data_IF_941358660006
#
_entry.id   IF_941358660006
#
_cell.length_a   1.000
_cell.length_b   1.000
_cell.length_c   1.000
_cell.angle_alpha   90.00
_cell.angle_beta   90.00
_cell.angle_gamma   90.00
#
_symmetry.space_group_name_H-M   'P 1'
#
loop_
_entity.id
_entity.type
_entity.pdbx_description
1 polymer ?
#
# COMPACT_ATOMS: atom_id res chain seq x y z
N UNK A 1 -46.24 -10.85 -41.35
CA UNK A 1 -45.05 -9.80 -41.30
C UNK A 1 -44.86 -9.83 -39.69
N UNK A 2 -43.37 -10.61 -39.71
CA UNK A 2 -43.25 -10.79 -38.33
C UNK A 2 -42.26 -9.74 -38.28
N UNK A 3 -41.97 -8.89 -37.05
CA UNK A 3 -41.19 -7.42 -36.82
C UNK A 3 -39.71 -8.42 -36.13
N UNK A 4 -39.03 -8.83 -36.63
CA UNK A 4 -38.12 -9.36 -35.37
C UNK A 4 -36.79 -8.06 -34.75
N UNK A 5 -37.19 -8.27 -33.66
CA UNK A 5 -36.48 -7.39 -32.45
C UNK A 5 -35.69 -7.79 -32.83
N UNK A 6 -33.98 -7.27 -33.41
CA UNK A 6 -32.60 -7.60 -33.54
C UNK A 6 -31.88 -6.71 -32.00
N UNK A 7 -32.28 -7.16 -31.06
CA UNK A 7 -32.06 -7.03 -29.43
C UNK A 7 -30.18 -6.40 -29.99
N UNK A 8 -28.77 -5.53 -30.46
CA UNK A 8 -28.04 -5.45 -30.54
C UNK A 8 -27.42 -5.36 -29.32
N UNK A 9 -26.09 -6.51 -29.48
CA UNK A 9 -25.69 -6.97 -27.99
C UNK A 9 -24.62 -5.89 -27.96
N UNK A 10 -24.98 -4.70 -26.54
CA UNK A 10 -23.80 -4.04 -26.26
C UNK A 10 -22.37 -4.68 -26.00
N UNK A 11 -21.07 -4.33 -26.09
CA UNK A 11 -20.12 -5.28 -26.31
C UNK A 11 -19.35 -4.69 -24.80
N UNK A 12 -20.25 -4.17 -24.42
CA UNK A 12 -19.14 -3.40 -22.76
C UNK A 12 -20.30 -3.83 -22.29
N UNK A 13 -21.28 -5.11 -21.66
CA UNK A 13 -21.48 -5.55 -20.60
C UNK A 13 -20.69 -6.22 -19.92
N UNK A 14 -20.32 -5.38 -18.79
CA UNK A 14 -18.93 -6.03 -17.78
C UNK A 14 -19.71 -8.07 -17.64
N UNK A 15 -18.38 -8.27 -18.47
CA UNK A 15 -18.72 -9.75 -18.67
C UNK A 15 -18.58 -10.31 -16.57
N UNK A 16 -19.59 -10.88 -16.41
CA UNK A 16 -20.00 -10.72 -14.83
C UNK A 16 -19.20 -11.69 -14.14
N UNK A 17 -17.84 -11.02 -13.73
CA UNK A 17 -17.31 -11.44 -11.77
C UNK A 17 -18.77 -11.99 -10.82
N UNK A 18 -18.73 -12.89 -11.10
CA UNK A 18 -20.04 -13.47 -10.44
C UNK A 18 -19.90 -13.27 -9.08
N UNK A 19 -20.36 -12.11 -9.07
CA UNK A 19 -20.58 -11.29 -7.42
C UNK A 19 -21.22 -12.51 -6.40
N UNK A 20 -20.45 -13.39 -6.35
CA UNK A 20 -20.73 -14.53 -4.90
C UNK A 20 -20.44 -13.35 -3.93
N UNK A 21 -21.98 -12.85 -3.65
CA UNK A 21 -21.71 -11.84 -2.33
C UNK A 21 -21.47 -12.31 -1.17
N UNK A 22 -20.88 -13.39 -1.39
CA UNK A 22 -19.81 -14.21 0.40
C UNK A 22 -18.59 -13.58 0.45
N UNK A 23 -18.79 -11.93 0.71
CA UNK A 23 -17.16 -11.73 1.31
C UNK A 23 -17.10 -9.91 0.97
N UNK A 24 -17.97 -9.52 0.20
CA UNK A 24 -18.11 -7.92 0.12
C UNK A 24 -19.76 -7.55 1.36
N UNK A 25 -18.97 -6.45 1.95
CA UNK A 25 -19.78 -5.28 2.74
C UNK A 25 -21.22 -5.53 1.87
N UNK A 26 -22.41 -5.26 2.41
CA UNK A 26 -23.80 -4.84 2.08
C UNK A 26 -23.94 -3.39 1.70
N UNK A 27 -24.65 -2.66 0.48
CA UNK A 27 -24.79 -1.55 0.48
C UNK A 27 -25.06 -0.64 1.78
N UNK A 28 -25.72 -1.96 3.16
CA UNK A 28 -26.61 -1.04 4.26
C UNK A 28 -25.59 -1.27 5.59
N UNK A 29 -25.17 -2.74 5.20
CA UNK A 29 -23.79 -2.90 5.95
C UNK A 29 -22.40 -3.22 6.09
N UNK A 30 -22.14 -2.50 7.59
CA UNK A 30 -20.50 -3.03 6.91
C UNK A 30 -19.72 -4.76 7.62
N UNK A 31 -19.46 -4.55 7.06
CA UNK A 31 -18.21 -5.83 7.10
C UNK A 31 -16.76 -6.39 6.82
N UNK A 32 -15.79 -6.18 7.58
CA UNK A 32 -14.24 -5.98 7.01
C UNK A 32 -14.25 -7.24 5.91
N UNK A 33 -13.39 -7.35 5.14
CA UNK A 33 -12.31 -7.88 4.55
C UNK A 33 -11.27 -9.28 5.58
N UNK A 34 -11.36 -10.16 5.81
CA UNK A 34 -10.75 -10.75 6.81
C UNK A 34 -9.23 -10.96 6.42
N UNK A 35 -8.33 -10.58 6.84
CA UNK A 35 -6.50 -10.45 6.81
C UNK A 35 -6.50 -10.63 8.02
N UNK A 36 -5.00 -11.49 8.09
CA UNK A 36 -4.15 -11.72 8.88
C UNK A 36 -3.89 -10.71 9.71
N UNK A 37 -3.13 -10.86 10.77
CA UNK A 37 -2.54 -9.88 11.57
C UNK A 37 -1.25 -9.52 11.13
N UNK A 38 -0.85 -8.58 11.26
CA UNK A 38 1.31 -8.24 10.96
C UNK A 38 1.52 -7.41 11.98
N UNK A 39 2.12 -7.49 12.75
CA UNK A 39 2.97 -6.67 13.59
C UNK A 39 3.74 -5.75 13.22
N UNK A 40 3.60 -4.55 13.56
CA UNK A 40 4.01 -3.50 13.80
C UNK A 40 4.28 -2.51 14.53
N UNK A 41 6.02 -3.16 15.30
CA UNK A 41 5.67 -2.72 16.56
C UNK A 41 5.14 -2.84 17.20
N UNK A 42 4.55 -2.04 18.59
CA UNK A 42 3.56 -2.13 19.54
C UNK A 42 2.18 -1.95 19.20
N UNK A 43 1.96 -1.60 17.27
CA UNK A 43 1.19 -1.00 16.78
C UNK A 43 0.47 -2.03 15.87
N UNK A 44 -0.01 -3.43 16.18
CA UNK A 44 -0.34 -4.41 14.91
C UNK A 44 -1.65 -3.77 14.37
N UNK A 45 -1.74 -4.35 12.89
CA UNK A 45 -3.00 -4.36 12.15
C UNK A 45 -3.45 -5.24 11.28
N UNK A 46 -4.65 -5.64 10.66
CA UNK A 46 -5.26 -6.28 10.52
C UNK A 46 -5.84 -7.77 11.09
N UNK A 47 -6.17 -8.94 10.84
CA UNK A 47 -7.41 -9.16 11.46
C UNK A 47 -8.63 -8.30 12.17
N UNK A 48 -8.23 -8.22 13.34
CA UNK A 48 -9.40 -8.13 14.29
C UNK A 48 -9.05 -6.39 14.23
N UNK A 49 -7.99 -5.59 14.71
CA UNK A 49 -7.43 -4.56 14.77
C UNK A 49 -8.15 -3.21 13.86
N UNK A 50 -8.13 -2.00 14.64
CA UNK A 50 -9.23 -1.09 14.02
C UNK A 50 -8.03 -0.97 12.87
N UNK A 51 -8.85 -0.05 11.89
CA UNK A 51 -8.26 0.51 10.57
C UNK A 51 -6.85 1.52 11.34
N UNK A 52 -5.71 1.22 11.06
CA UNK A 52 -5.11 2.37 11.45
C UNK A 52 -4.42 3.65 10.38
N UNK A 53 -4.20 4.53 11.24
CA UNK A 53 -4.49 6.02 10.51
C UNK A 53 -2.88 6.59 10.61
N UNK A 54 -2.78 6.32 9.60
CA UNK A 54 -0.73 7.23 9.62
C UNK A 54 -1.03 8.34 8.52
N UNK A 55 0.36 9.04 8.88
CA UNK A 55 0.40 10.45 7.75
C UNK A 55 2.07 10.38 7.37
N UNK A 56 2.62 11.44 7.24
CA UNK A 56 4.44 11.59 6.79
C UNK A 56 4.64 12.45 6.61
N UNK A 57 5.73 12.30 7.15
CA UNK A 57 6.49 13.58 7.51
C UNK A 57 7.26 14.48 6.15
N UNK A 58 7.16 15.72 6.00
CA UNK A 58 8.25 16.29 5.01
C UNK A 58 8.75 16.75 5.04
N UNK A 59 9.60 16.96 6.68
CA UNK A 59 11.14 17.10 7.12
C UNK A 59 12.35 16.13 5.80
N UNK A 60 12.95 16.95 5.94
CA UNK A 60 14.42 15.94 5.68
C UNK A 60 14.64 15.19 6.74
N UNK A 61 14.82 13.80 6.09
CA UNK A 61 14.72 12.73 7.09
C UNK A 61 16.13 12.42 8.07
N UNK A 62 17.24 13.50 7.38
CA UNK A 62 18.69 13.60 7.70
C UNK A 62 18.41 14.41 8.97
N UNK A 63 17.25 15.72 9.29
CA UNK A 63 17.49 16.39 10.16
C UNK A 63 16.35 15.78 11.41
N UNK A 64 17.14 15.01 12.99
CA UNK A 64 16.60 14.00 13.61
C UNK A 64 15.61 14.93 14.64
N UNK A 65 16.01 16.26 14.72
CA UNK A 65 15.25 17.27 15.63
C UNK A 65 13.74 17.88 14.86
N UNK A 66 13.75 18.16 13.92
CA UNK A 66 12.59 18.36 12.91
C UNK A 66 11.47 17.22 12.38
N UNK A 67 12.53 15.83 12.28
CA UNK A 67 11.76 14.57 12.36
C UNK A 67 10.85 14.39 13.24
N UNK A 68 11.68 14.65 14.64
CA UNK A 68 10.88 13.98 15.82
C UNK A 68 9.64 15.09 16.52
N UNK A 69 9.64 16.27 16.51
CA UNK A 69 8.99 17.18 16.37
C UNK A 69 7.37 17.13 15.16
N UNK A 70 8.20 17.11 14.30
CA UNK A 70 6.47 16.89 13.18
C UNK A 70 6.13 15.32 13.40
N UNK A 71 6.69 14.30 13.41
CA UNK A 71 6.46 12.89 14.16
C UNK A 71 5.54 13.00 15.52
N UNK A 72 5.77 14.15 16.52
CA UNK A 72 4.54 14.07 17.53
C UNK A 72 3.51 14.76 17.22
N UNK A 73 3.68 15.84 16.28
CA UNK A 73 2.30 16.35 16.04
C UNK A 73 1.53 15.54 15.16
N UNK A 74 2.10 14.55 14.60
CA UNK A 74 1.42 13.73 13.96
C UNK A 74 0.93 12.97 14.92
N UNK A 75 1.39 12.47 16.11
CA UNK A 75 1.03 11.28 16.83
C UNK A 75 -0.06 12.38 17.93
N UNK A 76 0.28 13.47 18.19
CA UNK A 76 -1.43 14.06 19.02
C UNK A 76 -2.36 14.09 18.54
N UNK A 77 -2.29 14.50 17.21
CA UNK A 77 -3.39 14.45 15.68
C UNK A 77 -4.07 12.91 15.87
N UNK A 78 -3.41 12.35 16.79
CA UNK A 78 -4.19 10.53 16.80
C UNK A 78 -3.14 9.65 15.23
N UNK A 79 -2.07 10.34 14.91
CA UNK A 79 -1.58 9.23 14.11
C UNK A 79 -1.22 8.03 14.60
N UNK A 80 -0.93 6.89 14.04
CA UNK A 80 -0.71 5.80 14.38
C UNK A 80 0.32 4.86 14.23
N UNK A 81 0.89 5.31 12.66
CA UNK A 81 1.89 5.37 12.18
C UNK A 81 2.98 6.59 12.11
N UNK A 82 3.77 6.96 11.77
CA UNK A 82 4.54 7.59 11.33
C UNK A 82 5.53 7.40 9.98
N UNK A 83 5.49 7.90 8.89
CA UNK A 83 6.51 7.69 7.57
C UNK A 83 7.18 8.24 7.37
N UNK A 84 8.49 8.60 6.88
CA UNK A 84 9.76 9.03 6.49
C UNK A 84 9.86 8.47 5.50
N UNK A 85 10.24 9.45 4.53
CA UNK A 85 10.85 9.30 3.40
C UNK A 85 12.46 8.92 3.28
N UNK A 86 13.05 7.92 2.42
CA UNK A 86 13.94 7.20 3.20
C UNK A 86 15.02 7.15 1.91
N UNK A 87 15.47 7.61 1.17
CA UNK A 87 15.98 8.02 -0.50
C UNK A 87 17.16 7.73 -0.22
N UNK A 88 18.00 7.79 0.63
CA UNK A 88 19.72 7.15 0.90
C UNK A 88 20.15 6.18 2.40
N UNK A 89 21.17 5.82 2.36
CA UNK A 89 21.70 5.08 3.23
C UNK A 89 21.71 5.85 4.54
N UNK A 90 22.19 7.58 4.89
CA UNK A 90 22.24 8.51 5.43
C UNK A 90 20.87 8.52 5.76
N UNK A 91 19.55 9.03 5.46
CA UNK A 91 18.54 9.10 5.99
C UNK A 91 18.04 7.74 6.49
N UNK A 92 18.60 6.84 5.95
CA UNK A 92 18.01 5.29 6.60
C UNK A 92 18.83 5.01 7.89
N UNK A 93 20.30 5.02 8.19
CA UNK A 93 21.18 5.02 9.61
C UNK A 93 20.15 6.43 10.54
N UNK A 94 20.23 7.24 10.33
CA UNK A 94 19.19 8.34 10.67
C UNK A 94 17.88 8.02 11.36
N UNK A 95 17.07 6.83 10.80
CA UNK A 95 16.01 6.63 11.35
C UNK A 95 16.54 6.10 12.77
N UNK A 96 17.52 5.36 13.22
CA UNK A 96 18.01 4.87 14.60
C UNK A 96 18.10 5.97 15.22
N UNK A 97 18.33 7.56 15.44
CA UNK A 97 18.24 8.63 15.91
C UNK A 97 17.29 9.41 16.35
N UNK A 98 16.28 9.25 15.16
CA UNK A 98 14.79 9.77 15.25
C UNK A 98 13.76 8.63 16.21
N UNK A 99 13.99 7.43 15.98
CA UNK A 99 13.84 6.33 17.11
C UNK A 99 13.85 6.32 18.18
N UNK A 100 15.69 6.83 18.68
CA UNK A 100 16.06 6.80 20.65
C UNK A 100 15.01 8.14 20.91
N UNK A 101 15.36 9.03 19.92
CA UNK A 101 14.82 10.38 20.66
C UNK A 101 13.02 9.94 21.03
N UNK A 102 12.48 9.33 20.24
CA UNK A 102 10.71 9.49 20.55
C UNK A 102 10.65 8.22 21.49
N UNK A 103 11.56 6.94 21.91
CA UNK A 103 11.17 6.43 22.65
C UNK A 103 12.02 7.31 23.85
N UNK A 104 12.56 7.72 23.63
CA UNK A 104 13.00 8.45 25.73
C UNK A 104 12.06 8.86 26.07
N UNK A 105 11.08 9.85 24.93
CA UNK A 105 9.74 10.76 25.46
C UNK A 105 8.62 10.13 25.64
N UNK A 106 8.91 8.60 25.67
CA UNK A 106 7.92 7.14 25.82
C UNK A 106 7.05 6.98 24.94
N UNK A 107 7.44 7.34 23.22
CA UNK A 107 6.63 7.07 22.55
C UNK A 107 7.06 6.07 21.98
N UNK A 108 6.09 5.19 21.85
CA UNK A 108 6.15 4.36 21.05
C UNK A 108 5.87 3.64 19.58
N UNK A 109 5.20 4.73 19.26
CA UNK A 109 4.47 4.80 17.66
C UNK A 109 5.25 4.03 16.39
N UNK A 110 5.18 3.49 15.61
CA UNK A 110 6.01 3.17 14.94
C UNK A 110 6.69 3.53 14.03
N UNK A 111 7.33 3.86 13.05
CA UNK A 111 8.23 4.54 11.85
C UNK A 111 8.36 3.62 10.91
N UNK A 112 7.50 4.43 9.77
CA UNK A 112 7.91 3.66 8.71
C UNK A 112 8.81 4.31 7.73
N UNK A 113 9.94 3.48 7.11
CA UNK A 113 10.81 3.81 6.35
C UNK A 113 10.04 3.81 4.65
N UNK A 114 10.06 4.69 4.15
CA UNK A 114 9.42 4.81 2.66
C UNK A 114 11.07 4.74 1.62
N UNK A 115 11.51 3.78 1.33
CA UNK A 115 12.66 3.44 0.91
C UNK A 115 12.32 3.45 -0.46
N UNK A 116 13.11 4.47 -1.88
CA UNK A 116 12.87 4.50 -3.02
C UNK A 116 14.05 3.99 -3.90
N UNK A 117 14.18 3.70 -5.12
CA UNK A 117 15.22 2.95 -5.51
C UNK A 117 16.83 2.41 -5.41
N UNK A 118 16.80 1.76 -4.20
CA UNK A 118 17.60 1.15 -3.34
C UNK A 118 17.75 0.28 -2.81
N UNK A 119 18.00 -0.98 -2.86
CA UNK A 119 17.32 -2.23 -2.22
C UNK A 119 18.27 -2.07 -1.06
N UNK A 120 19.50 -1.91 -1.39
CA UNK A 120 20.83 -1.49 0.37
C UNK A 120 20.05 -0.58 1.02
N UNK A 121 19.59 0.35 1.03
CA UNK A 121 18.55 1.08 1.48
C UNK A 121 17.62 0.54 2.26
N UNK A 122 16.94 0.06 1.73
CA UNK A 122 16.21 -1.00 2.42
C UNK A 122 16.69 -1.84 4.17
N UNK A 123 17.83 -2.48 3.33
CA UNK A 123 18.22 -3.57 4.32
C UNK A 123 18.89 -2.92 5.61
N UNK A 124 19.00 -1.52 5.45
CA UNK A 124 19.84 -0.82 6.56
C UNK A 124 18.53 -0.08 7.20
N UNK A 125 17.49 0.50 6.62
CA UNK A 125 16.17 0.66 7.36
C UNK A 125 15.31 -0.05 7.97
N UNK A 126 15.85 -1.37 7.32
CA UNK A 126 14.82 -2.10 8.20
C UNK A 126 15.49 -2.34 9.58
N UNK A 127 17.12 -2.71 9.61
CA UNK A 127 17.44 -1.90 11.34
C UNK A 127 17.01 -1.57 12.40
N UNK A 128 16.31 -0.91 11.51
CA UNK A 128 15.82 0.87 12.84
C UNK A 128 14.54 1.58 12.57
N UNK A 129 13.75 0.86 11.95
CA UNK A 129 12.15 1.22 11.41
C UNK A 129 11.33 -0.38 11.70
N UNK A 130 10.30 -0.02 12.53
CA UNK A 130 9.22 -1.02 12.70
C UNK A 130 8.29 -1.17 11.51
N UNK A 131 8.57 -0.61 10.05
CA UNK A 131 8.00 -0.97 8.52
C UNK A 131 8.68 -0.81 7.67
N UNK A 132 9.51 -1.17 6.92
CA UNK A 132 10.16 -0.65 5.44
C UNK A 132 9.02 -0.84 4.92
N UNK A 133 8.95 0.39 3.81
CA UNK A 133 7.85 0.05 2.26
C UNK A 133 9.33 0.13 1.21
N UNK A 134 8.48 -1.37 0.04
CA UNK A 134 9.60 -1.12 -1.08
C UNK A 134 8.56 -1.14 -2.04
N UNK A 135 9.02 -0.32 -3.59
CA UNK A 135 8.08 -0.01 -4.64
C UNK A 135 8.40 -1.58 -5.94
N UNK A 136 7.83 -2.35 -5.92
CA UNK A 136 7.92 -3.64 -7.02
C UNK A 136 8.51 -2.30 -8.60
N UNK A 137 7.90 -1.56 -8.67
CA UNK A 137 8.79 -1.12 -10.07
C UNK A 137 9.88 -0.49 -10.10
N UNK A 138 10.11 0.09 -8.74
CA UNK A 138 11.97 0.38 -9.17
C UNK A 138 13.06 -0.42 -7.98
N UNK A 139 12.28 -1.14 -7.52
CA UNK A 139 13.42 -1.75 -5.75
C UNK A 139 14.34 -2.66 -6.52
N UNK A 140 14.32 -3.43 -8.02
CA UNK A 140 15.75 -4.43 -8.53
C UNK A 140 15.60 -3.50 -9.81
N UNK A 141 14.45 -3.57 -10.52
CA UNK A 141 14.69 -2.95 -12.13
C UNK A 141 14.65 -1.67 -12.16
N UNK A 142 15.64 -1.38 -13.56
CA UNK A 142 15.74 0.33 -13.30
C UNK A 142 14.52 0.93 -13.39
N UNK A 143 15.06 2.18 -12.60
CA UNK A 143 13.71 3.05 -13.40
C UNK A 143 13.57 3.26 -14.89
N UNK A 144 12.35 3.46 -14.87
CA UNK A 144 10.97 3.19 -16.13
C UNK A 144 12.16 4.31 -17.45
N UNK A 145 12.82 3.23 -18.22
CA UNK A 145 13.74 4.07 -19.27
C UNK A 145 13.18 3.98 -20.69
N UNK A 146 12.15 2.74 -21.09
CA UNK A 146 11.62 2.73 -22.32
C UNK A 146 12.20 2.29 -23.42
N UNK A 147 13.69 1.95 -22.91
CA UNK A 147 14.65 1.24 -23.50
C UNK A 147 14.69 -0.10 -23.79
N UNK A 148 14.21 -0.73 -23.46
CA UNK A 148 13.13 -1.99 -23.95
C UNK A 148 11.81 -2.58 -23.72
N UNK A 149 11.01 -2.75 -24.92
CA UNK A 149 10.01 -2.58 -25.13
C UNK A 149 9.57 -4.23 -25.30
N UNK A 150 10.34 -4.90 -25.38
CA UNK A 150 9.60 -6.40 -25.33
C UNK A 150 10.59 -7.64 -24.43
N UNK A 151 9.90 -8.39 -24.11
CA UNK A 151 10.65 -9.39 -23.46
C UNK A 151 10.20 -10.47 -23.50
N UNK A 152 11.24 -11.64 -23.93
CA UNK A 152 10.31 -13.03 -24.46
C UNK A 152 10.46 -14.13 -23.17
N UNK A 153 10.04 -15.01 -23.03
CA UNK A 153 9.53 -15.22 -21.53
C UNK A 153 10.49 -15.69 -20.66
N UNK A 154 11.81 -16.23 -21.02
CA UNK A 154 13.08 -16.39 -20.50
C UNK A 154 13.62 -15.06 -20.38
N UNK A 155 13.48 -14.09 -20.77
CA UNK A 155 14.18 -12.89 -20.38
C UNK A 155 13.58 -12.70 -18.75
N UNK A 156 11.81 -12.17 -19.15
CA UNK A 156 11.07 -12.40 -18.40
C UNK A 156 11.44 -12.60 -16.90
N UNK A 157 11.19 -14.29 -16.89
CA UNK A 157 11.99 -15.22 -16.13
C UNK A 157 13.11 -14.89 -14.71
N UNK A 158 14.37 -14.81 -15.99
CA UNK A 158 15.66 -14.52 -15.45
C UNK A 158 15.33 -12.84 -14.64
N UNK A 159 14.79 -12.02 -15.17
CA UNK A 159 14.28 -10.86 -14.02
C UNK A 159 13.36 -10.89 -12.81
N UNK A 160 12.36 -11.69 -12.93
CA UNK A 160 11.79 -12.35 -11.66
C UNK A 160 12.86 -13.35 -11.06
N UNK A 161 13.79 -13.77 -11.28
CA UNK A 161 14.80 -14.78 -10.66
C UNK A 161 16.32 -13.34 -10.28
N UNK A 162 16.09 -12.54 -10.23
CA UNK A 162 16.92 -11.20 -10.12
C UNK A 162 16.53 -10.42 -8.76
N UNK A 163 14.87 -10.40 -8.75
CA UNK A 163 13.92 -9.86 -7.56
C UNK A 163 14.62 -10.77 -6.82
N UNK A 164 13.92 -12.37 -6.89
CA UNK A 164 14.15 -12.91 -5.49
C UNK A 164 15.73 -13.07 -4.99
N UNK A 165 16.39 -13.32 -5.88
CA UNK A 165 17.63 -12.68 -5.62
C UNK A 165 18.39 -11.52 -4.32
N UNK A 166 17.63 -10.54 -4.58
CA UNK A 166 17.52 -9.73 -4.26
C UNK A 166 16.56 -9.47 -2.84
N UNK A 167 15.34 -9.23 -3.20
CA UNK A 167 14.10 -9.59 -2.09
C UNK A 167 14.35 -10.49 -0.70
N UNK A 168 14.78 -11.40 -0.88
CA UNK A 168 15.05 -12.77 0.04
C UNK A 168 15.91 -12.37 0.99
N UNK A 169 17.45 -12.28 0.47
CA UNK A 169 17.44 -11.41 1.66
C UNK A 169 17.61 -10.34 2.54
N UNK A 170 16.64 -9.47 1.73
CA UNK A 170 16.17 -8.01 2.88
C UNK A 170 14.99 -9.15 3.39
N UNK A 171 13.99 -9.88 3.14
CA UNK A 171 13.39 -10.36 3.86
C UNK A 171 14.00 -11.39 4.88
N UNK A 172 14.81 -11.80 5.12
CA UNK A 172 16.18 -12.58 5.92
C UNK A 172 15.79 -11.28 7.28
N UNK A 173 16.50 -10.31 6.83
CA UNK A 173 16.84 -9.17 7.53
C UNK A 173 15.46 -8.86 8.56
N UNK A 174 14.42 -8.07 8.15
CA UNK A 174 13.42 -8.07 8.17
C UNK A 174 12.44 -9.00 9.42
N UNK A 175 13.21 -10.29 8.81
CA UNK A 175 12.27 -11.57 9.63
C UNK A 175 13.33 -11.52 11.31
N UNK A 176 14.52 -11.17 11.25
CA UNK A 176 15.36 -10.98 12.31
C UNK A 176 14.77 -9.92 13.26
N UNK A 177 14.99 -8.95 12.86
CA UNK A 177 14.74 -7.53 13.09
C UNK A 177 13.21 -7.45 13.43
N UNK A 178 12.33 -8.26 13.46
CA UNK A 178 10.72 -8.02 13.48
C UNK A 178 10.28 -6.79 12.34
N UNK A 179 9.96 -6.60 11.54
CA UNK A 179 10.27 -5.49 10.41
C UNK A 179 9.32 -6.35 9.52
N UNK A 180 7.66 -5.20 9.66
CA UNK A 180 7.01 -5.62 8.55
C UNK A 180 7.46 -4.97 7.33
N UNK A 181 7.04 -5.41 6.68
CA UNK A 181 7.00 -5.04 4.87
C UNK A 181 6.27 -4.90 4.52
N UNK A 182 6.24 -3.20 3.38
CA UNK A 182 5.07 -2.78 3.04
C UNK A 182 5.35 -3.04 1.29
N UNK A 183 4.61 -3.37 0.60
CA UNK A 183 4.93 -3.63 -0.88
C UNK A 183 3.81 -2.62 -1.39
N UNK A 184 4.75 -1.62 -1.89
CA UNK A 184 3.83 -0.45 -1.92
C UNK A 184 3.67 -0.23 -3.58
N UNK A 185 3.12 -0.47 -4.59
CA UNK A 185 2.91 -0.45 -5.99
C UNK A 185 2.35 1.27 -6.23
N UNK A 186 2.96 2.20 -7.11
CA UNK A 186 2.74 3.26 -7.83
C UNK A 186 2.52 3.24 -9.39
N UNK A 187 1.04 3.62 -9.23
CA UNK A 187 0.86 3.26 -10.90
C UNK A 187 1.93 3.56 -11.93
N UNK A 188 2.45 4.94 -11.76
CA UNK A 188 3.42 5.80 -12.66
C UNK A 188 4.67 5.42 -12.52
N UNK A 189 5.33 4.20 -11.37
CA UNK A 189 6.51 3.73 -11.04
C UNK A 189 6.46 2.46 -12.03
N UNK A 190 5.76 1.59 -12.92
CA UNK A 190 5.93 0.51 -13.13
C UNK A 190 6.87 -0.16 -14.05
N UNK A 191 7.62 -1.41 -13.82
CA UNK A 191 8.86 -1.43 -14.21
C UNK A 191 8.70 -1.84 -16.05
N UNK A 192 9.58 -1.73 -16.51
CA UNK A 192 9.33 -1.55 -18.18
C UNK A 192 9.02 -3.05 -18.50
N UNK A 193 9.26 -4.04 -18.05
CA UNK A 193 9.01 -5.40 -17.86
C UNK A 193 7.28 -5.57 -17.79
N UNK A 194 6.54 -5.22 -16.77
CA UNK A 194 5.64 -5.32 -16.96
C UNK A 194 5.06 -4.69 -17.34
N UNK A 195 5.02 -3.16 -18.12
CA UNK A 195 4.46 -2.85 -19.04
C UNK A 195 4.57 -3.30 -20.58
N UNK A 196 5.97 -4.09 -20.45
CA UNK A 196 5.86 -4.84 -22.10
C UNK A 196 4.68 -5.63 -22.04
N UNK A 197 4.56 -6.82 -20.84
CA UNK A 197 3.64 -7.86 -20.92
C UNK A 197 2.07 -7.37 -20.61
N UNK A 198 2.28 -6.84 -19.77
CA UNK A 198 0.58 -6.13 -19.08
C UNK A 198 0.16 -4.93 -19.19
N UNK A 199 0.84 -4.07 -20.23
CA UNK A 199 0.21 -2.84 -20.49
C UNK A 199 0.40 -2.06 -19.39
N UNK A 200 -0.47 -0.17 -19.30
CA UNK A 200 -0.43 0.68 -18.25
C UNK A 200 -1.91 -0.07 -17.87
N UNK A 201 -2.28 -1.24 -17.01
CA UNK A 201 -3.55 -1.50 -17.01
C UNK A 201 -3.50 -1.95 -15.77
N UNK A 202 -4.80 -2.15 -14.62
CA UNK A 202 -5.28 -2.53 -13.57
C UNK A 202 -4.26 -4.21 -13.69
N UNK A 203 -4.32 -4.60 -14.35
CA UNK A 203 -3.67 -6.55 -14.47
C UNK A 203 -2.46 -6.03 -14.17
N UNK A 204 -1.71 -5.33 -14.99
CA UNK A 204 -0.20 -4.77 -14.60
C UNK A 204 0.43 -4.12 -13.52
N UNK A 205 -0.60 -3.32 -12.51
CA UNK A 205 -0.72 -2.93 -11.22
C UNK A 205 -0.38 -4.13 -10.12
N UNK A 206 -1.50 -4.98 -10.74
CA UNK A 206 -1.61 -6.32 -10.05
C UNK A 206 -0.37 -7.09 -9.82
N UNK A 207 -0.28 -7.50 -11.24
CA UNK A 207 0.99 -8.42 -10.93
C UNK A 207 2.33 -7.86 -10.76
N UNK A 208 2.91 -6.60 -10.64
CA UNK A 208 3.74 -6.08 -9.87
C UNK A 208 3.65 -6.57 -8.63
N UNK A 209 2.65 -6.19 -7.91
CA UNK A 209 2.65 -6.48 -6.25
C UNK A 209 2.73 -7.91 -6.06
N UNK A 210 1.92 -9.07 -7.14
CA UNK A 210 1.51 -9.96 -7.02
C UNK A 210 2.83 -11.12 -7.12
N UNK A 211 4.15 -10.60 -7.89
CA UNK A 211 5.31 -10.76 -8.49
C UNK A 211 6.24 -10.84 -6.81
N UNK A 212 5.86 -9.85 -5.87
CA UNK A 212 6.55 -9.70 -4.52
C UNK A 212 5.90 -10.74 -3.80
N UNK A 213 4.35 -10.87 -3.93
CA UNK A 213 3.76 -11.87 -2.95
C UNK A 213 3.82 -12.90 -2.98
N UNK A 214 4.25 -13.16 -4.04
CA UNK A 214 4.59 -14.47 -4.46
C UNK A 214 5.93 -15.65 -3.71
N UNK A 215 6.45 -14.44 -3.92
CA UNK A 215 8.47 -14.53 -2.91
C UNK A 215 7.83 -14.80 -1.68
N UNK A 216 7.14 -13.31 -0.86
CA UNK A 216 6.65 -13.48 0.28
C UNK A 216 6.02 -15.06 1.14
N UNK A 217 5.09 -15.22 0.12
CA UNK A 217 4.28 -16.84 0.56
C UNK A 217 4.91 -17.93 0.45
N UNK A 218 6.11 -17.77 -0.78
CA UNK A 218 7.48 -19.26 -0.98
C UNK A 218 8.37 -19.38 0.29
N UNK A 219 8.51 -17.95 0.80
CA UNK A 219 9.24 -17.93 2.45
C UNK A 219 9.21 -17.93 2.92
N UNK A 220 7.20 -18.23 3.44
CA UNK A 220 6.51 -17.90 4.30
C UNK A 220 6.99 -16.74 5.35
N UNK A 221 6.84 -15.89 4.43
CA UNK A 221 7.15 -14.22 5.70
C UNK A 221 5.89 -13.72 5.36
N UNK A 222 5.11 -13.45 6.61
CA UNK A 222 3.79 -13.08 7.08
C UNK A 222 3.64 -10.95 6.90
N UNK A 223 4.71 -11.25 7.69
CA UNK A 223 4.89 -9.93 8.22
C UNK A 223 4.82 -8.59 7.11
N UNK A 224 3.82 -8.46 5.61
CA UNK A 224 3.62 -8.00 4.63
C UNK A 224 2.01 -7.26 4.98
N UNK A 225 2.01 -6.34 4.50
CA UNK A 225 1.38 -4.88 4.08
C UNK A 225 1.33 -4.47 2.64
N UNK A 226 -0.19 -4.80 1.88
CA UNK A 226 0.28 -3.77 0.24
C UNK A 226 -0.42 -3.13 0.18
N UNK A 227 0.14 -2.06 -0.52
CA UNK A 227 -0.43 -0.92 -1.39
C UNK A 227 -0.57 -0.50 -3.29
N UNK A 228 -1.41 -0.38 -3.16
CA UNK A 228 -1.87 0.32 -4.87
C UNK A 228 -1.82 1.19 -4.86
N UNK A 229 -1.54 2.56 -5.13
CA UNK A 229 -1.72 4.07 -5.28
C UNK A 229 -1.82 4.50 -6.98
N UNK A 230 -2.85 5.28 -7.48
CA UNK A 230 -2.72 5.72 -8.57
C UNK A 230 -3.30 7.54 -7.75
N UNK A 231 -3.04 8.26 -9.27
CA UNK A 231 -3.71 9.51 -9.14
C UNK A 231 -5.13 9.41 -9.65
N UNK A 232 -5.67 8.63 -10.33
CA UNK A 232 -6.68 8.08 -10.90
C UNK A 232 -7.29 7.29 -9.76
N UNK A 233 -8.57 8.11 -9.08
CA UNK A 233 -9.12 6.67 -8.21
C UNK A 233 -10.34 6.09 -8.54
N UNK A 234 -10.51 5.65 -10.28
CA UNK A 234 -10.94 4.70 -10.56
C UNK A 234 -9.69 3.41 -10.90
N UNK A 235 -9.13 3.95 -11.60
CA UNK A 235 -7.82 3.12 -11.73
C UNK A 235 -6.96 2.39 -10.38
N UNK A 236 -7.05 3.09 -9.57
CA UNK A 236 -7.12 2.84 -8.02
C UNK A 236 -7.92 1.56 -7.54
N UNK A 237 -9.46 2.02 -7.37
CA UNK A 237 -10.37 1.29 -6.66
C UNK A 237 -10.24 0.00 -7.67
N UNK A 238 -10.72 0.17 -8.77
CA UNK A 238 -10.00 -1.55 -9.73
C UNK A 238 -8.71 -2.47 -9.48
N UNK A 239 -7.92 -1.18 -9.15
CA UNK A 239 -6.73 -2.67 -8.91
C UNK A 239 -6.44 -2.78 -7.78
N UNK A 240 -7.23 -2.37 -6.47
CA UNK A 240 -7.40 -3.06 -5.35
C UNK A 240 -8.46 -3.96 -5.65
N UNK A 241 -9.00 -3.55 -5.74
CA UNK A 241 -10.40 -5.33 -5.87
C UNK A 241 -9.75 -6.03 -6.65
N UNK A 242 -9.11 -5.84 -8.05
CA UNK A 242 -8.67 -7.28 -9.03
C UNK A 242 -7.60 -7.80 -8.08
N UNK A 243 -6.69 -6.82 -7.07
CA UNK A 243 -5.63 -7.41 -5.97
C UNK A 243 -5.97 -8.70 -5.12
N UNK A 244 -7.70 -7.92 -4.47
CA UNK A 244 -8.09 -8.79 -3.22
C UNK A 244 -8.55 -9.89 -3.95
N UNK A 245 -9.45 -9.90 -5.42
CA UNK A 245 -9.61 -10.98 -6.02
C UNK A 245 -8.42 -11.88 -6.08
N UNK A 246 -7.19 -11.69 -6.91
CA UNK A 246 -6.22 -12.36 -7.57
C UNK A 246 -5.87 -13.13 -5.87
N UNK A 247 -5.34 -12.30 -5.29
CA UNK A 247 -4.98 -13.10 -3.29
C UNK A 247 -5.53 -14.00 -2.63
N UNK A 248 -7.13 -13.90 -2.98
CA UNK A 248 -8.07 -15.01 -2.90
C UNK A 248 -7.75 -16.23 -3.49
N UNK A 249 -8.06 -15.85 -5.10
CA UNK A 249 -7.85 -17.21 -5.91
C UNK A 249 -6.13 -17.98 -5.30
N UNK A 250 -5.24 -17.24 -5.27
CA UNK A 250 -4.11 -17.77 -4.68
C UNK A 250 -3.40 -17.80 -3.11
N UNK A 251 -4.82 -18.05 -2.30
CA UNK A 251 -4.85 -18.29 -1.10
C UNK A 251 -4.11 -17.12 -0.28
N UNK A 252 -4.37 -16.34 -0.30
CA UNK A 252 -3.37 -14.88 0.47
C UNK A 252 -4.53 -13.62 1.00
N UNK A 253 -3.96 -13.44 2.38
CA UNK A 253 -4.78 -12.64 3.24
C UNK A 253 -3.84 -11.69 3.67
N UNK A 254 -3.18 -10.84 3.01
CA UNK A 254 -2.54 -9.82 3.34
C UNK A 254 -3.43 -8.32 3.32
N UNK A 255 -3.01 -7.79 4.51
CA UNK A 255 -3.25 -6.47 4.82
C UNK A 255 -3.37 -5.25 4.12
N UNK A 256 -4.29 -4.47 3.88
CA UNK A 256 -4.15 -3.53 2.59
C UNK A 256 -4.04 -2.22 3.02
N UNK A 257 -2.95 -1.31 3.04
CA UNK A 257 -2.65 0.32 2.62
C UNK A 257 -3.40 0.54 2.11
N UNK A 258 -4.65 1.53 2.12
CA UNK A 258 -5.20 2.51 1.40
C UNK A 258 -4.78 3.81 1.21
N UNK A 259 -4.67 4.73 -0.11
CA UNK A 259 -4.27 5.82 -0.10
C UNK A 259 -4.13 6.46 -1.92
N UNK A 260 -4.81 7.64 -1.98
CA UNK A 260 -4.37 8.50 -3.62
C UNK A 260 -3.57 9.11 -3.26
N UNK A 261 -3.31 9.00 -4.32
CA UNK A 261 -1.80 9.80 -5.00
C UNK A 261 -1.69 11.26 -5.12
N UNK A 262 -1.34 12.10 -4.72
CA UNK A 262 -1.31 13.22 -4.85
C UNK A 262 -2.85 13.71 -5.40
N UNK A 263 -3.53 13.76 -4.08
CA UNK A 263 -4.84 13.68 -4.11
C UNK A 263 -5.33 15.53 -4.59
N UNK A 264 -4.48 16.40 -3.87
CA UNK A 264 -4.73 18.30 -4.01
C UNK A 264 -4.49 18.37 -2.67
N UNK A 265 -5.59 19.45 -2.58
CA UNK A 265 -5.06 20.64 -1.49
C UNK A 265 -6.39 20.96 -0.85
N UNK A 266 -6.74 21.24 0.28
CA UNK A 266 -8.03 21.49 0.38
C UNK A 266 -9.33 20.85 0.08
N UNK A 267 -10.23 21.08 -0.28
CA UNK A 267 -11.52 20.57 0.00
C UNK A 267 -11.23 19.85 -1.42
N UNK A 268 -10.81 20.02 -2.64
CA UNK A 268 -10.78 18.94 -3.61
C UNK A 268 -9.92 17.53 -3.00
N UNK A 269 -8.73 17.99 -2.67
CA UNK A 269 -7.77 16.85 -1.80
C UNK A 269 -8.58 15.78 -1.16
N UNK A 270 -9.70 16.61 -0.34
CA UNK A 270 -10.57 15.54 0.84
C UNK A 270 -11.49 15.12 -0.01
N UNK A 271 -12.13 15.14 -1.00
CA UNK A 271 -13.39 14.49 -1.80
C UNK A 271 -12.51 13.64 -2.53
N UNK A 272 -11.44 13.86 -2.94
CA UNK A 272 -10.61 12.70 -3.69
C UNK A 272 -10.30 11.53 -3.21
N UNK A 273 -10.00 11.66 -1.63
CA UNK A 273 -9.54 10.71 -0.93
C UNK A 273 -10.53 10.03 -0.86
N UNK A 274 -11.82 10.95 -0.07
CA UNK A 274 -13.15 10.16 0.32
C UNK A 274 -13.73 9.31 -1.18
N UNK A 275 -13.28 9.98 -2.19
CA UNK A 275 -13.52 9.18 -3.19
C UNK A 275 -13.29 7.66 -3.38
N UNK A 276 -11.56 7.90 -3.46
CA UNK A 276 -11.13 6.67 -3.60
C UNK A 276 -10.57 5.58 -2.66
N UNK A 277 -10.48 6.12 -1.39
CA UNK A 277 -10.22 5.14 -0.42
C UNK A 277 -11.60 4.78 0.49
N UNK A 278 -13.12 5.62 0.20
CA UNK A 278 -14.08 5.81 0.83
C UNK A 278 -14.67 4.44 -0.02
N UNK A 279 -14.90 4.34 -1.04
CA UNK A 279 -15.34 3.11 -1.56
C UNK A 279 -14.88 2.03 -1.58
N UNK A 280 -13.46 1.94 -1.79
CA UNK A 280 -12.82 0.39 -0.90
C UNK A 280 -12.85 0.27 0.36
N UNK A 281 -13.02 1.02 1.20
CA UNK A 281 -13.38 0.97 2.52
C UNK A 281 -15.12 0.62 2.76
N UNK A 282 -16.02 1.47 2.15
CA UNK A 282 -16.81 0.32 1.63
C UNK A 282 -17.25 -0.73 1.73
N UNK A 283 -16.37 -0.94 0.97
CA UNK A 283 -16.32 -2.37 0.41
C UNK A 283 -15.88 -3.30 0.88
N UNK A 284 -15.34 -2.82 2.24
CA UNK A 284 -14.51 -3.45 3.62
C UNK A 284 -13.46 -3.85 3.86
N UNK A 285 -12.61 -3.23 2.33
CA UNK A 285 -11.69 -3.23 1.56
C UNK A 285 -10.48 -2.07 2.59
N UNK A 286 -9.58 -3.08 3.88
CA UNK A 286 -8.62 -1.65 4.04
C UNK A 286 -8.23 -2.06 5.23
N UNK A 287 -6.47 -1.55 6.03
CA UNK A 287 -6.61 -2.51 7.23
C UNK A 287 -5.69 -1.34 7.57
N UNK A 288 -5.31 -0.20 6.66
CA UNK A 288 -4.74 1.01 7.11
C UNK A 288 -4.48 2.23 6.09
N UNK A 289 -5.00 3.19 6.03
CA UNK A 289 -5.54 4.47 5.43
C UNK A 289 -4.31 5.31 5.58
N UNK A 290 -3.95 6.53 4.64
CA UNK A 290 -3.53 7.69 4.57
C UNK A 290 -3.73 8.43 3.48
N UNK A 291 -4.76 9.75 4.04
CA UNK A 291 -5.34 10.63 3.13
C UNK A 291 -3.61 11.47 2.89
N UNK A 292 -3.76 12.07 1.73
CA UNK A 292 -2.87 12.53 1.26
C UNK A 292 -2.95 13.27 0.62
N UNK A 293 -2.47 14.93 1.63
CA UNK A 293 -2.88 16.60 1.56
C UNK A 293 -1.75 17.56 1.23
N UNK A 294 -2.03 18.14 0.27
CA UNK A 294 -1.15 19.38 0.35
C UNK A 294 -0.66 20.41 1.61
N UNK A 295 -1.18 19.81 2.64
CA UNK A 295 -0.83 20.74 4.01
C UNK A 295 -0.19 20.31 5.11
N UNK A 296 0.29 20.37 6.26
CA UNK A 296 0.61 20.19 7.31
C UNK A 296 0.20 18.77 7.34
N UNK A 297 1.19 18.03 7.08
CA UNK A 297 0.71 16.04 7.56
C UNK A 297 -0.14 15.90 8.87
N UNK A 298 -0.12 16.87 10.00
CA UNK A 298 -0.95 16.23 11.11
C UNK A 298 -2.35 16.99 10.98
N UNK A 299 -2.83 17.44 9.40
CA UNK A 299 -4.08 17.80 9.36
C UNK A 299 -4.73 16.70 8.15
N UNK A 300 -3.92 15.72 8.09
CA UNK A 300 -4.41 14.04 7.43
C UNK A 300 -4.85 13.26 8.24
N UNK A 301 -4.61 13.20 9.61
CA UNK A 301 -4.89 12.56 10.70
C UNK A 301 -6.88 12.90 10.75
N UNK A 302 -6.89 13.92 10.76
CA UNK A 302 -8.66 13.94 11.33
C UNK A 302 -9.86 13.95 9.86
N UNK A 303 -8.95 14.10 8.92
CA UNK A 303 -9.85 13.81 7.71
C UNK A 303 -9.84 12.12 7.29
N UNK A 304 -8.77 11.40 7.54
CA UNK A 304 -8.57 10.03 7.65
C UNK A 304 -9.68 9.30 9.15
N UNK A 305 -9.41 9.94 9.96
CA UNK A 305 -10.35 8.58 10.74
C UNK A 305 -11.75 9.45 10.95
N UNK A 306 -12.13 10.81 9.76
CA UNK A 306 -13.58 10.76 9.71
C UNK A 306 -14.02 10.01 8.92
N UNK A 307 -12.74 9.80 8.03
CA UNK A 307 -13.46 8.96 6.93
C UNK A 307 -13.70 7.29 7.43
N UNK A 308 -12.66 6.63 8.12
CA UNK A 308 -12.73 5.34 8.76
C UNK A 308 -14.09 5.62 9.42
N UNK A 309 -13.98 6.58 11.21
CA UNK A 309 -15.73 6.68 11.51
C UNK A 309 -16.53 6.75 10.81
N UNK A 310 -16.89 7.24 9.48
CA UNK A 310 -18.16 7.51 8.60
C UNK A 310 -18.50 5.92 8.32
N UNK A 311 -17.42 5.21 7.89
CA UNK A 311 -17.85 3.91 7.50
C UNK A 311 -18.13 2.88 8.44
N UNK A 312 -17.08 3.26 8.94
CA UNK A 312 -17.39 1.87 10.08
C UNK A 312 -18.77 1.76 11.27
N UNK A 313 -19.06 2.99 11.52
CA UNK A 313 -20.29 2.98 11.91
C UNK A 313 -21.84 2.23 11.08
N UNK A 314 -21.49 1.84 9.88
CA UNK A 314 -22.36 1.05 9.16
C UNK A 314 -22.51 -0.33 9.84
N UNK A 315 -21.53 -0.53 10.52
CA UNK A 315 -21.72 -2.13 10.98
C UNK A 315 -22.94 -2.15 12.04
N UNK A 316 -23.28 -3.42 11.55
CA UNK A 316 -24.49 -3.81 12.48
C UNK A 316 -26.11 -2.92 11.79
N UNK A 317 -25.88 -2.16 10.83
CA UNK A 317 -27.41 -2.00 10.31
C UNK A 317 -27.23 -2.75 9.09
N UNK A 318 -29.21 -3.49 9.54
CA UNK A 318 -29.62 -4.18 8.30
C UNK A 318 -30.66 -3.31 7.22
#
# INVERSE_FOLDING_TARGET
MDIKNNHSQNPHACAGVGCDTDGWSGLFNYSRREAHEVNVGDTPLGGDNPIRVQSMTTTPTADTEACVDQAKRIIEAGGEYVRLTTQGVREAENLKNINVRLREEGITTPLVADVHFNPHVADVAALYAEKVRVNPGNYVDPARTFKKLEYTDEEYAEELKKIEKQFVPFLNICREHHTAVRIGVNHGSLSDRIMSRYGDTPAGIVESCMEFLRICKREDFKDVVISIKASNTVVMVESVRLLVDTMRREQMDYPLHLGVTEAGEGEDGRIKSAVGIGALLADGIGDTIRVSLSEEPEAEIPVARHLVDYITRRAGHT
#
